data_IF_862009598494
#
_entry.id   IF_862009598494
#
_cell.length_a   1.000
_cell.length_b   1.000
_cell.length_c   1.000
_cell.angle_alpha   90.00
_cell.angle_beta   90.00
_cell.angle_gamma   90.00
#
_symmetry.space_group_name_H-M   'P 1'
#
loop_
_entity.id
_entity.type
_entity.pdbx_description
1 polymer ?
#
# COMPACT_ATOMS: atom_id res chain seq x y z
N UNK A 1 -14.39 15.34 25.17
CA UNK A 1 -13.79 15.01 23.38
C UNK A 1 -13.63 13.46 23.02
N UNK A 2 -13.99 12.44 22.38
CA UNK A 2 -14.09 11.92 22.03
C UNK A 2 -13.65 11.99 20.74
N UNK A 3 -12.02 11.43 20.86
CA UNK A 3 -11.26 11.62 19.77
C UNK A 3 -11.69 10.61 19.00
N UNK A 4 -12.22 10.39 17.77
CA UNK A 4 -12.64 9.19 16.91
C UNK A 4 -11.18 9.01 16.29
N UNK A 5 -10.41 7.75 17.21
CA UNK A 5 -9.54 7.06 17.06
C UNK A 5 -9.69 6.49 15.49
N UNK A 6 -9.10 7.07 14.75
CA UNK A 6 -8.62 6.64 12.57
C UNK A 6 -7.61 5.82 13.05
N UNK A 7 -8.24 4.60 12.43
CA UNK A 7 -7.27 3.52 11.61
C UNK A 7 -6.04 4.32 11.27
N UNK A 8 -5.06 3.33 11.41
CA UNK A 8 -3.67 3.82 10.80
C UNK A 8 -3.68 3.72 9.02
N UNK A 9 -3.16 4.62 8.60
CA UNK A 9 -2.65 4.53 7.08
C UNK A 9 -1.70 4.63 6.79
N UNK A 10 -0.76 4.32 5.52
CA UNK A 10 -0.13 4.52 5.20
C UNK A 10 -0.12 5.64 4.07
N UNK A 11 1.05 6.46 3.82
CA UNK A 11 1.26 7.24 2.18
C UNK A 11 1.04 6.32 0.90
N UNK A 12 0.81 7.05 -0.13
CA UNK A 12 0.02 5.97 -1.51
C UNK A 12 1.51 5.42 -1.83
N UNK A 13 1.51 4.20 -2.51
CA UNK A 13 2.23 3.52 -2.82
C UNK A 13 2.46 3.73 -4.16
N UNK A 14 3.45 4.24 -4.92
CA UNK A 14 3.52 4.99 -5.94
C UNK A 14 4.34 4.08 -6.81
N UNK A 15 3.85 3.86 -8.10
CA UNK A 15 4.51 2.96 -9.60
C UNK A 15 6.35 4.04 -9.70
N UNK A 16 6.75 3.42 -10.68
CA UNK A 16 8.36 3.91 -11.10
C UNK A 16 7.63 5.28 -12.23
N UNK A 17 8.38 5.80 -12.56
CA UNK A 17 8.02 7.08 -13.55
C UNK A 17 8.43 6.20 -14.72
N UNK A 18 7.69 6.18 -15.85
CA UNK A 18 7.35 5.51 -17.09
C UNK A 18 7.71 6.84 -18.11
N UNK A 19 7.55 7.75 -17.55
CA UNK A 19 7.63 9.67 -18.12
C UNK A 19 9.23 9.73 -18.63
N UNK A 20 9.29 10.83 -18.61
CA UNK A 20 10.66 11.87 -18.93
C UNK A 20 11.31 11.85 -18.21
N UNK A 21 13.42 11.28 -18.11
CA UNK A 21 14.37 11.92 -17.77
C UNK A 21 14.34 12.95 -17.06
N UNK A 22 13.80 13.60 -17.37
CA UNK A 22 14.47 15.09 -17.29
C UNK A 22 13.35 16.37 -16.04
N UNK A 23 12.85 15.38 -15.38
CA UNK A 23 12.17 16.61 -14.09
C UNK A 23 11.42 14.98 -13.50
N UNK A 24 11.93 14.44 -13.07
CA UNK A 24 11.05 13.55 -11.70
C UNK A 24 9.73 14.46 -10.86
N UNK A 25 9.30 14.52 -11.17
CA UNK A 25 8.02 15.37 -10.06
C UNK A 25 6.85 13.82 -9.35
N UNK A 26 7.31 14.17 -7.78
CA UNK A 26 6.58 12.89 -7.19
C UNK A 26 5.35 13.51 -7.30
N UNK A 27 4.41 15.10 -7.36
CA UNK A 27 3.42 14.76 -7.81
C UNK A 27 2.52 14.47 -8.97
N UNK A 28 3.36 14.03 -9.62
CA UNK A 28 2.92 13.23 -11.27
C UNK A 28 3.29 11.94 -11.45
N UNK A 29 4.03 11.45 -10.81
CA UNK A 29 3.91 9.91 -10.32
C UNK A 29 2.80 9.08 -10.14
N UNK A 30 2.68 8.21 -10.86
CA UNK A 30 1.19 7.44 -10.40
C UNK A 30 1.16 6.29 -9.36
N UNK A 31 0.08 6.84 -8.63
CA UNK A 31 -0.51 6.01 -7.16
C UNK A 31 -1.31 4.90 -7.49
N UNK A 32 -0.48 4.17 -6.79
CA UNK A 32 -1.19 2.85 -6.90
C UNK A 32 -1.86 2.61 -5.89
N UNK A 33 -1.41 2.36 -4.44
CA UNK A 33 -2.42 2.02 -3.48
C UNK A 33 -1.90 2.60 -2.29
N UNK A 34 -2.94 2.10 -1.08
CA UNK A 34 -2.45 2.59 0.05
C UNK A 34 -3.27 1.34 1.08
N UNK A 35 -2.29 1.13 2.13
CA UNK A 35 -2.02 0.05 3.18
C UNK A 35 -3.06 0.50 4.50
N UNK A 36 -4.06 0.45 4.78
CA UNK A 36 -4.97 0.99 6.22
C UNK A 36 -5.03 -0.22 7.06
N UNK A 37 -4.60 0.21 7.96
CA UNK A 37 -4.92 -0.74 9.33
C UNK A 37 -6.26 -1.22 9.92
N UNK A 38 -6.79 -2.41 9.87
CA UNK A 38 -7.87 -2.56 10.01
C UNK A 38 -8.75 -2.34 11.82
N UNK A 39 -7.94 -1.87 12.25
CA UNK A 39 -8.45 -2.11 13.60
C UNK A 39 -7.62 -0.36 14.04
N UNK A 40 -8.37 0.49 14.74
CA UNK A 40 -7.62 1.84 15.55
C UNK A 40 -7.07 1.31 16.72
N UNK A 41 -5.95 0.41 16.58
CA UNK A 41 -5.51 -0.15 17.78
C UNK A 41 -3.62 0.02 17.84
N UNK A 42 -2.99 0.60 19.18
CA UNK A 42 -2.14 1.15 18.90
C UNK A 42 -1.23 0.10 18.74
N UNK A 43 -1.27 -1.50 18.84
CA UNK A 43 -0.33 -2.24 18.54
C UNK A 43 -0.20 -2.37 17.27
N UNK A 44 -1.28 -2.45 16.58
CA UNK A 44 -0.70 -2.46 15.18
C UNK A 44 0.33 -1.33 14.50
N UNK A 45 -0.21 -0.30 14.87
CA UNK A 45 1.00 1.01 14.34
C UNK A 45 2.31 0.79 14.69
N UNK A 46 2.13 0.27 15.91
CA UNK A 46 3.41 0.60 16.19
C UNK A 46 4.77 -1.05 16.21
N UNK A 47 3.87 -2.06 15.97
CA UNK A 47 4.61 -3.08 15.98
C UNK A 47 4.46 -3.64 14.54
N UNK A 48 4.22 -3.75 13.38
CA UNK A 48 4.08 -3.95 12.25
C UNK A 48 4.54 -2.65 10.98
N UNK A 49 5.44 -3.18 10.19
CA UNK A 49 5.50 -2.72 8.98
C UNK A 49 5.07 -3.29 7.65
N UNK A 50 5.00 -2.10 6.72
CA UNK A 50 4.26 -3.20 5.46
C UNK A 50 5.89 -3.37 4.52
N UNK A 51 6.22 -4.36 3.64
CA UNK A 51 7.34 -4.26 2.87
C UNK A 51 6.69 -5.00 1.64
N UNK A 52 7.72 -4.05 0.50
CA UNK A 52 7.09 -4.41 -1.32
C UNK A 52 8.50 -5.17 -1.39
N UNK A 53 8.23 -6.41 -1.50
CA UNK A 53 9.26 -7.74 -2.30
C UNK A 53 8.88 -8.34 -3.55
N UNK A 54 10.87 -9.05 -3.68
CA UNK A 54 10.21 -9.77 -5.17
C UNK A 54 9.46 -9.40 -6.40
N UNK A 55 9.98 -7.58 -6.42
CA UNK A 55 8.79 -7.09 -7.80
C UNK A 55 9.69 -7.74 -9.16
N UNK A 56 9.31 -8.39 -9.64
CA UNK A 56 9.43 -8.98 -10.99
C UNK A 56 8.51 -8.26 -12.04
N UNK A 57 9.23 -8.08 -12.98
CA UNK A 57 8.84 -7.63 -14.39
C UNK A 57 7.99 -8.60 -14.88
N UNK A 58 6.61 -8.64 -16.01
CA UNK A 58 6.38 -9.47 -16.50
C UNK A 58 7.34 -10.44 -17.52
N UNK A 59 7.78 -11.47 -17.74
CA UNK A 59 8.28 -11.90 -18.83
C UNK A 59 7.18 -12.72 -19.91
N UNK A 60 5.99 -12.37 -20.17
CA UNK A 60 5.37 -12.87 -20.81
C UNK A 60 4.20 -12.09 -22.15
N UNK A 61 4.65 -11.86 -22.87
CA UNK A 61 3.99 -11.27 -23.93
C UNK A 61 2.11 -10.93 -24.02
N UNK A 62 1.60 -11.98 -23.31
CA UNK A 62 0.69 -12.16 -23.48
C UNK A 62 -0.32 -10.86 -22.55
N UNK A 63 0.48 -11.48 -21.00
CA UNK A 63 0.56 -10.32 -19.83
C UNK A 63 1.19 -9.59 -19.24
N UNK A 64 1.11 -8.29 -19.73
CA UNK A 64 1.99 -7.34 -19.32
C UNK A 64 2.40 -6.74 -18.05
N UNK A 65 1.25 -6.92 -17.08
CA UNK A 65 1.69 -7.18 -15.62
C UNK A 65 2.46 -7.65 -15.23
N UNK A 66 3.20 -7.20 -14.20
CA UNK A 66 4.66 -7.90 -13.49
C UNK A 66 4.03 -8.26 -11.92
N UNK A 67 4.68 -8.83 -11.16
CA UNK A 67 4.17 -9.40 -9.90
C UNK A 67 5.23 -9.17 -8.80
N UNK A 68 4.62 -8.88 -7.38
CA UNK A 68 5.11 -8.17 -6.11
C UNK A 68 4.78 -9.23 -5.25
N UNK A 69 5.20 -8.81 -3.84
CA UNK A 69 4.92 -9.82 -2.37
C UNK A 69 4.78 -8.63 -1.43
N UNK A 70 3.92 -8.34 -0.68
CA UNK A 70 3.34 -7.56 -0.21
C UNK A 70 3.76 -8.52 1.91
N UNK A 71 4.42 -8.09 2.02
CA UNK A 71 4.58 -8.56 3.53
C UNK A 71 4.55 -7.65 4.71
N UNK A 72 3.80 -8.14 5.90
CA UNK A 72 3.63 -7.80 7.01
C UNK A 72 4.62 -8.47 8.05
N UNK A 73 5.61 -7.16 8.20
CA UNK A 73 6.60 -7.52 9.05
C UNK A 73 6.70 -7.09 10.68
N UNK A 74 7.47 -7.31 11.58
CA UNK A 74 7.57 -6.86 13.17
C UNK A 74 8.65 -5.67 12.60
N UNK A 75 8.30 -4.79 13.24
CA UNK A 75 9.00 -3.44 13.36
C UNK A 75 10.61 -3.82 13.83
N UNK A 76 10.55 -4.89 14.38
CA UNK A 76 11.58 -5.00 15.42
C UNK A 76 12.37 -5.92 14.46
N UNK A 77 12.32 -6.34 13.42
CA UNK A 77 12.91 -7.09 12.54
C UNK A 77 14.24 -6.25 11.93
N UNK A 78 15.07 -6.99 11.07
CA UNK A 78 16.28 -6.50 10.65
C UNK A 78 15.94 -7.17 9.19
N UNK A 79 17.05 -6.46 7.85
CA UNK A 79 16.54 -7.47 6.84
C UNK A 79 17.90 -8.88 6.78
N UNK A 80 18.51 -8.64 7.80
CA UNK A 80 19.14 -9.58 7.68
C UNK A 80 18.83 -10.80 8.98
N UNK A 81 17.35 -10.10 9.52
CA UNK A 81 16.56 -11.17 10.21
C UNK A 81 15.09 -10.89 10.18
N UNK A 82 14.75 -11.18 8.81
CA UNK A 82 13.26 -10.79 8.32
C UNK A 82 12.05 -11.92 9.50
N UNK A 83 11.24 -11.25 10.22
CA UNK A 83 10.01 -11.48 10.92
C UNK A 83 8.99 -11.11 9.92
N UNK A 84 8.57 -12.39 9.42
CA UNK A 84 6.96 -11.96 8.56
C UNK A 84 5.99 -12.45 9.19
N UNK A 85 5.03 -11.42 9.72
CA UNK A 85 4.14 -12.00 10.30
C UNK A 85 2.67 -12.48 9.11
N UNK A 86 2.65 -11.64 7.88
CA UNK A 86 1.53 -11.89 6.92
C UNK A 86 2.34 -11.75 5.21
N UNK A 87 1.91 -12.82 4.32
CA UNK A 87 2.52 -12.99 3.15
C UNK A 87 2.05 -12.81 2.23
N UNK A 88 1.61 -12.21 1.52
CA UNK A 88 0.91 -12.01 0.42
C UNK A 88 1.65 -12.15 -1.24
N UNK A 89 1.86 -13.37 -1.87
CA UNK A 89 2.68 -13.63 -3.10
C UNK A 89 2.07 -13.49 -4.20
N UNK A 90 2.84 -12.80 -5.00
CA UNK A 90 2.71 -12.84 -6.51
C UNK A 90 0.92 -12.08 -6.77
N UNK A 91 0.90 -10.75 -5.95
CA UNK A 91 -0.17 -9.82 -6.11
C UNK A 91 0.40 -8.68 -7.56
N UNK A 92 -0.71 -8.65 -8.42
CA UNK A 92 -0.41 -7.64 -9.58
C UNK A 92 -1.65 -6.59 -8.90
N UNK A 93 -1.60 -5.56 -10.14
CA UNK A 93 -1.88 -4.74 -10.18
C UNK A 93 -3.40 -4.66 -11.50
N UNK A 94 -3.75 -5.86 -12.10
CA UNK A 94 -4.42 -6.26 -12.61
C UNK A 94 -6.06 -6.16 -12.35
N UNK A 95 -7.09 -5.18 -12.04
CA UNK A 95 -8.66 -5.64 -11.67
C UNK A 95 -9.20 -6.87 -11.94
N UNK A 96 -8.40 -7.49 -13.12
CA UNK A 96 -9.41 -8.85 -13.93
C UNK A 96 -8.91 -9.82 -13.25
N UNK A 97 -7.83 -9.95 -12.38
CA UNK A 97 -6.63 -11.01 -11.92
C UNK A 97 -7.61 -11.53 -10.78
N UNK A 98 -7.25 -12.94 -10.43
CA UNK A 98 -7.27 -13.38 -9.08
C UNK A 98 -6.56 -13.24 -8.16
N UNK A 99 -5.24 -12.81 -8.26
CA UNK A 99 -4.07 -12.05 -8.07
C UNK A 99 -4.06 -10.46 -7.70
N UNK A 100 -5.06 -9.26 -8.58
CA UNK A 100 -5.18 -8.40 -8.26
C UNK A 100 -4.97 -8.32 -6.79
N UNK A 101 -3.76 -7.23 -6.19
CA UNK A 101 -3.57 -7.02 -4.37
C UNK A 101 -4.79 -6.66 -3.79
N UNK A 102 -5.49 -5.73 -4.36
CA UNK A 102 -6.79 -5.29 -3.56
C UNK A 102 -8.11 -7.22 -3.15
N UNK A 103 -7.67 -7.84 -4.24
CA UNK A 103 -8.11 -8.84 -3.91
C UNK A 103 -7.67 -10.32 -3.27
N UNK A 104 -6.65 -10.14 -3.41
CA UNK A 104 -5.49 -10.89 -2.44
C UNK A 104 -5.46 -10.83 -1.24
N UNK A 105 -5.73 -9.51 -0.75
CA UNK A 105 -5.40 -8.37 0.49
C UNK A 105 -7.26 -8.27 1.39
N UNK A 106 -7.80 -8.27 0.80
CA UNK A 106 -9.12 -7.52 0.90
C UNK A 106 -9.33 -5.98 1.05
N UNK A 107 -10.01 -5.56 0.62
CA UNK A 107 -10.47 -4.06 1.15
C UNK A 107 -11.74 -3.43 1.39
N UNK A 108 -12.67 -4.40 2.38
CA UNK A 108 -13.59 -4.15 2.77
C UNK A 108 -13.65 -3.50 4.21
N UNK A 109 -14.23 -2.78 4.63
CA UNK A 109 -14.18 -1.75 5.90
C UNK A 109 -15.83 -1.00 5.74
N UNK A 110 -16.03 -1.11 7.50
CA UNK A 110 -17.34 -0.77 7.90
C UNK A 110 -17.36 0.41 8.28
N UNK A 111 -18.23 1.43 8.23
CA UNK A 111 -18.31 3.37 8.61
C UNK A 111 -19.48 3.46 8.73
N UNK A 112 -19.21 4.03 9.73
CA UNK A 112 -21.08 4.72 10.19
C UNK A 112 -21.38 5.81 9.05
N UNK A 113 -22.54 5.42 8.73
CA UNK A 113 -23.27 6.72 7.72
C UNK A 113 -24.11 7.31 8.71
N UNK A 114 -24.01 8.65 8.37
CA UNK A 114 -25.03 9.83 9.12
C UNK A 114 -26.48 9.53 8.47
N UNK A 115 -26.17 9.56 6.75
CA UNK A 115 -26.87 9.59 6.66
C UNK A 115 -28.67 8.78 6.39
N UNK A 116 -27.60 7.13 6.25
CA UNK A 116 -28.49 6.24 6.70
C UNK A 116 -28.61 5.59 8.06
N UNK A 117 -27.84 6.20 9.18
CA UNK A 117 -28.05 6.15 10.54
C UNK A 117 -27.75 4.85 11.13
N UNK A 118 -26.63 3.88 10.43
CA UNK A 118 -26.01 2.96 10.47
C UNK A 118 -24.26 2.50 10.02
N UNK A 119 -24.29 1.23 10.57
CA UNK A 119 -23.09 1.19 9.61
C UNK A 119 -23.20 0.68 8.62
N UNK A 120 -22.53 0.94 7.62
CA UNK A 120 -22.15 0.63 6.07
C UNK A 120 -21.08 -0.04 5.69
N UNK A 121 -20.51 -1.18 4.66
CA UNK A 121 -20.40 -2.07 4.41
C UNK A 121 -19.28 -1.31 2.89
N UNK A 122 -18.37 -1.23 2.83
CA UNK A 122 -17.49 -0.67 1.60
C UNK A 122 -16.39 -1.42 1.43
N UNK A 123 -16.90 -1.85 -0.23
CA UNK A 123 -15.26 -2.61 -0.99
C UNK A 123 -16.03 -3.47 -1.16
N UNK A 124 -15.11 -3.99 -2.11
CA UNK A 124 -15.19 -5.28 -3.37
C UNK A 124 -14.90 -6.65 -2.71
N UNK A 125 -13.84 -7.13 -2.23
CA UNK A 125 -13.34 -8.00 -1.90
C UNK A 125 -13.40 -8.28 -0.23
N UNK A 126 -13.80 -9.50 -0.11
CA UNK A 126 -13.45 -10.19 1.84
C UNK A 126 -12.15 -10.04 1.93
N UNK A 127 -12.01 -9.31 3.53
CA UNK A 127 -10.53 -9.30 4.22
C UNK A 127 -9.96 -10.70 4.37
N UNK A 128 -8.65 -11.07 3.78
CA UNK A 128 -7.91 -12.15 3.76
C UNK A 128 -6.66 -11.97 4.98
N UNK A 129 -6.95 -10.81 5.10
CA UNK A 129 -5.83 -10.14 6.55
C UNK A 129 -6.28 -9.88 7.28
N UNK A 130 -5.47 -10.34 8.66
CA UNK A 130 -6.07 -10.02 10.13
C UNK A 130 -6.17 -8.38 10.53
N UNK A 131 -4.73 -7.86 10.06
CA UNK A 131 -4.32 -6.63 10.42
C UNK A 131 -4.49 -5.32 9.28
N UNK A 132 -4.24 -5.66 8.16
CA UNK A 132 -4.69 -4.54 7.23
C UNK A 132 -5.80 -4.88 6.25
N UNK A 133 -6.28 -3.89 5.04
CA UNK A 133 -6.46 -3.91 4.04
C UNK A 133 -6.19 -2.63 3.26
N UNK A 134 -6.73 -3.18 1.46
CA UNK A 134 -5.92 -2.19 1.22
C UNK A 134 -7.03 -0.85 0.38
N UNK A 135 -6.50 -0.17 -0.45
CA UNK A 135 -7.31 0.92 -0.85
C UNK A 135 -6.51 1.48 -2.09
N UNK A 136 -7.02 0.77 -3.25
CA UNK A 136 -6.81 0.98 -4.91
C UNK A 136 -7.13 2.52 -5.28
N UNK A 137 -6.40 2.84 -5.60
CA UNK A 137 -6.33 4.26 -6.59
C UNK A 137 -7.31 4.05 -7.87
N UNK A 138 -7.77 4.82 -7.81
CA UNK A 138 -9.07 4.82 -8.84
C UNK A 138 -8.85 4.29 -10.28
N UNK A 139 -7.59 5.10 -10.90
CA UNK A 139 -7.11 4.10 -12.14
C UNK A 139 -7.01 3.27 -12.35
N UNK A 140 -6.17 2.63 -11.14
CA UNK A 140 -5.59 1.28 -11.24
C UNK A 140 -7.00 0.40 -11.31
N UNK A 141 -7.82 0.81 -10.17
CA UNK A 141 -8.47 -0.22 -10.22
C UNK A 141 -10.07 0.28 -11.58
N UNK A 142 -10.04 1.13 -12.22
CA UNK A 142 -10.27 1.05 -13.60
C UNK A 142 -9.96 0.14 -14.52
N UNK A 143 -8.68 -0.09 -14.46
CA UNK A 143 -7.22 -1.01 -15.80
C UNK A 143 -7.31 0.44 -16.31
N UNK A 144 -7.24 1.73 -16.02
CA UNK A 144 -6.52 2.48 -17.27
C UNK A 144 -5.11 3.45 -16.98
N UNK A 145 -4.41 2.40 -16.11
CA UNK A 145 -3.02 2.68 -16.12
C UNK A 145 -2.03 1.92 -17.07
N UNK A 146 -0.92 2.14 -16.80
CA UNK A 146 0.45 1.53 -17.76
C UNK A 146 -0.03 0.13 -17.01
N UNK A 147 0.22 -1.06 -17.93
CA UNK A 147 0.17 -2.68 -17.60
C UNK A 147 1.37 -3.20 -16.64
N UNK A 148 2.38 -1.98 -17.66
CA UNK A 148 3.91 -2.21 -17.09
C UNK A 148 4.46 -1.86 -15.69
N UNK A 149 3.14 -0.87 -15.04
CA UNK A 149 3.50 -0.45 -13.64
C UNK A 149 3.67 -1.46 -12.93
N UNK A 150 4.78 -0.97 -11.80
CA UNK A 150 4.86 -1.68 -10.67
C UNK A 150 5.33 -0.81 -9.63
N UNK A 151 4.81 -1.16 -8.10
CA UNK A 151 5.40 -0.80 -6.97
C UNK A 151 7.12 -0.48 -7.05
N UNK A 152 7.14 0.60 -6.36
CA UNK A 152 8.70 1.49 -6.89
C UNK A 152 9.15 2.13 -5.45
N UNK A 153 7.73 2.72 -5.02
CA UNK A 153 8.27 3.74 -3.55
C UNK A 153 6.81 3.92 -3.57
N UNK A 154 7.01 5.39 -2.46
CA UNK A 154 6.12 5.78 -1.39
C UNK A 154 6.24 7.15 -1.16
N UNK A 155 5.01 7.77 -1.30
CA UNK A 155 4.25 9.13 -1.03
C UNK A 155 3.78 8.98 0.35
N UNK A 156 4.32 9.16 0.86
CA UNK A 156 3.83 9.20 2.37
C UNK A 156 3.60 10.59 3.36
N UNK A 157 2.67 11.05 3.86
CA UNK A 157 2.63 12.48 4.98
C UNK A 157 3.83 12.53 5.04
N UNK A 158 4.12 14.01 5.70
CA UNK A 158 5.20 14.34 6.20
C UNK A 158 5.71 13.98 7.26
N UNK A 159 6.64 13.33 7.89
CA UNK A 159 6.85 12.75 8.91
C UNK A 159 6.78 13.80 10.10
N UNK A 160 5.93 13.35 11.17
CA UNK A 160 5.82 14.38 12.33
C UNK A 160 7.29 14.74 12.89
N UNK A 161 7.32 16.19 12.95
CA UNK A 161 8.53 16.45 13.85
C UNK A 161 8.49 16.18 15.29
N UNK A 162 9.70 15.49 14.77
CA UNK A 162 10.31 14.93 16.55
C UNK A 162 10.63 13.62 16.23
N UNK A 163 10.50 12.87 15.26
CA UNK A 163 10.67 11.33 15.37
C UNK A 163 11.88 11.40 14.65
N UNK A 164 12.75 11.41 15.20
CA UNK A 164 14.21 11.12 14.85
C UNK A 164 15.27 9.79 14.90
N UNK A 165 13.90 8.88 14.14
CA UNK A 165 14.44 7.57 13.99
C UNK A 165 14.27 7.28 12.70
N UNK A 166 15.30 7.45 11.91
CA UNK A 166 15.17 6.95 10.04
C UNK A 166 15.89 7.88 9.61
N UNK A 167 16.78 7.87 9.50
CA UNK A 167 17.61 8.03 8.19
C UNK A 167 17.89 8.11 7.29
N UNK A 168 16.76 8.44 6.43
CA UNK A 168 16.93 8.51 4.77
C UNK A 168 17.07 10.24 4.77
N UNK A 169 18.10 10.52 5.27
CA UNK A 169 18.98 12.04 4.79
C UNK A 169 19.33 11.95 3.36
N UNK A 170 18.20 12.31 2.42
CA UNK A 170 19.39 13.03 1.37
C UNK A 170 20.39 13.74 1.54
N UNK A 171 21.35 13.04 1.56
CA UNK A 171 22.36 14.25 1.74
C UNK A 171 22.25 15.75 0.92
N UNK A 172 22.08 16.83 1.93
CA UNK A 172 22.46 18.00 1.40
C UNK A 172 23.91 17.78 0.79
N UNK A 173 24.48 17.96 -0.32
CA UNK A 173 25.74 18.48 -0.33
C UNK A 173 25.81 20.12 -0.95
N UNK A 174 26.36 20.75 -0.50
CA UNK A 174 27.19 22.12 -0.58
C UNK A 174 26.66 22.18 -2.51
#
# INVERSE_FOLDING_TARGET
HRYASQAAQSGWIIGQDLGQYTAYNPYTVPKLFKIHALKSGQWDMHNLKVSISNIKVSSNNIDEYGTFDVLLRRVSDTDGKVEIVERFSNCNLNPNSPQYVARVIGDKYVEFSSTDRRNVEYGQYDNNSNFIRIEMDQSVDEGSTDATLLPFGYFGPPKFKGFTGGAGGAGSTN
#
